data_IF_780966257583
#
_entry.id   IF_780966257583
#
_cell.length_a   1.000
_cell.length_b   1.000
_cell.length_c   1.000
_cell.angle_alpha   90.00
_cell.angle_beta   90.00
_cell.angle_gamma   90.00
#
_symmetry.space_group_name_H-M   'P 1'
#
loop_
_entity.id
_entity.type
_entity.pdbx_description
1 polymer ?
#
# COMPACT_ATOMS: atom_id res chain seq x y z
N UNK A 1 -10.15 -14.52 -2.75
CA UNK A 1 -9.56 -13.59 -3.74
C UNK A 1 -9.25 -12.53 -2.98
N UNK A 2 -8.04 -12.22 -2.30
CA UNK A 2 -7.87 -11.05 -1.50
C UNK A 2 -7.29 -9.76 -2.77
N UNK A 3 -8.30 -8.85 -2.25
CA UNK A 3 -7.80 -7.56 -3.29
C UNK A 3 -6.63 -6.49 -3.18
N UNK A 4 -5.60 -6.64 -3.54
CA UNK A 4 -4.39 -5.94 -2.68
C UNK A 4 -4.43 -4.66 -3.19
N UNK A 5 -5.50 -4.33 -4.33
CA UNK A 5 -5.89 -3.30 -5.54
C UNK A 5 -7.29 -2.54 -5.39
N UNK A 6 -8.08 -3.16 -5.05
CA UNK A 6 -9.72 -2.89 -5.20
C UNK A 6 -10.49 -1.40 -5.56
N UNK A 7 -10.84 -1.23 -6.45
CA UNK A 7 -11.49 0.04 -6.59
C UNK A 7 -13.46 -0.39 -6.96
N UNK A 8 -14.06 0.35 -6.46
CA UNK A 8 -15.14 0.47 -6.36
C UNK A 8 -16.37 -0.38 -5.62
N UNK A 9 -16.68 -0.46 -4.82
CA UNK A 9 -17.93 -0.54 -4.24
C UNK A 9 -18.09 -0.44 -2.32
N UNK A 10 -17.05 -1.27 -1.93
CA UNK A 10 -17.74 -1.85 -0.37
C UNK A 10 -16.29 -1.19 0.88
N UNK A 11 -15.83 -0.23 0.21
CA UNK A 11 -14.91 -0.13 0.62
C UNK A 11 -15.12 1.62 1.45
N UNK A 12 -15.74 1.67 2.66
CA UNK A 12 -15.93 2.59 3.62
C UNK A 12 -14.77 3.59 3.22
N UNK A 13 -14.99 5.18 3.23
CA UNK A 13 -13.55 6.12 3.56
C UNK A 13 -12.67 5.87 4.43
N UNK A 14 -11.52 5.65 4.58
CA UNK A 14 -11.05 6.16 6.16
C UNK A 14 -11.52 7.36 6.38
N UNK A 15 -12.37 7.36 7.94
CA UNK A 15 -12.92 8.20 8.14
C UNK A 15 -12.04 9.19 9.03
N UNK A 16 -10.59 9.11 8.84
CA UNK A 16 -9.38 9.59 9.99
C UNK A 16 -8.77 10.14 9.14
N UNK A 17 -8.93 10.77 8.02
CA UNK A 17 -7.91 11.94 7.05
C UNK A 17 -7.86 13.33 7.41
N UNK A 18 -7.03 13.71 7.48
CA UNK A 18 -6.81 15.14 7.84
C UNK A 18 -5.54 15.86 6.69
N UNK A 19 -5.78 16.83 7.07
CA UNK A 19 -4.85 17.75 6.20
C UNK A 19 -3.52 17.88 6.78
N UNK A 20 -2.51 17.51 5.67
CA UNK A 20 -0.86 17.63 5.55
C UNK A 20 -0.97 16.24 6.23
N UNK A 21 -1.68 15.11 6.29
CA UNK A 21 -1.24 13.73 6.36
C UNK A 21 -0.29 13.05 5.41
N UNK A 22 0.25 11.75 5.86
CA UNK A 22 1.02 11.11 4.68
C UNK A 22 -0.12 10.36 4.70
N UNK A 23 -0.36 9.88 3.19
CA UNK A 23 -1.03 8.88 2.34
C UNK A 23 -0.13 8.03 1.52
N UNK A 24 -0.95 7.23 1.39
CA UNK A 24 -1.06 6.24 0.08
C UNK A 24 -1.82 6.15 -0.80
N UNK A 25 -1.62 6.41 -2.16
CA UNK A 25 -2.75 6.67 -2.69
C UNK A 25 -3.05 5.30 -4.19
N UNK A 26 -3.77 4.59 -4.34
CA UNK A 26 -3.67 3.30 -5.09
C UNK A 26 -3.67 4.15 -6.76
N UNK A 27 -2.85 3.84 -7.46
CA UNK A 27 -2.60 4.30 -8.77
C UNK A 27 -2.57 3.17 -9.85
N UNK A 28 -3.66 2.59 -9.58
CA UNK A 28 -3.96 1.11 -10.10
C UNK A 28 -3.22 -0.16 -9.29
N UNK A 29 -1.82 -0.49 -9.66
CA UNK A 29 -1.43 -1.50 -9.11
C UNK A 29 0.10 -1.14 -8.43
N UNK A 30 0.05 -0.07 -8.52
CA UNK A 30 1.14 0.88 -7.49
C UNK A 30 0.66 1.67 -6.52
N UNK A 31 0.73 1.81 -5.07
CA UNK A 31 0.92 2.68 -4.00
C UNK A 31 1.41 3.14 -4.16
N UNK A 32 1.30 4.47 -4.07
CA UNK A 32 2.02 5.97 -4.59
C UNK A 32 2.49 6.52 -3.40
N UNK A 33 3.61 7.81 -2.40
CA UNK A 33 3.40 8.04 -1.92
C UNK A 33 2.70 9.70 -1.88
N UNK A 34 1.80 10.48 -1.04
CA UNK A 34 0.90 11.49 -1.30
C UNK A 34 0.90 12.23 -0.27
N UNK A 35 0.57 13.86 0.28
CA UNK A 35 0.04 14.35 1.04
C UNK A 35 -1.02 14.83 1.16
N UNK A 36 -1.99 15.12 1.61
CA UNK A 36 -3.68 14.96 1.75
C UNK A 36 -3.65 16.67 1.69
N UNK A 37 -4.46 17.17 0.97
CA UNK A 37 -4.38 18.73 0.39
C UNK A 37 -5.69 19.31 0.87
N UNK A 38 -6.93 18.43 0.88
CA UNK A 38 -8.10 18.89 0.79
C UNK A 38 -8.54 17.80 0.90
N UNK A 39 -9.86 17.74 1.22
CA UNK A 39 -11.19 16.74 2.18
C UNK A 39 -12.38 17.18 1.69
N UNK A 40 -13.16 16.52 0.75
CA UNK A 40 -14.68 17.23 0.33
C UNK A 40 -15.59 15.23 0.77
N UNK A 41 -16.51 15.49 1.31
CA UNK A 41 -17.28 14.51 0.55
C UNK A 41 -17.24 13.61 -0.10
N UNK A 42 -16.83 13.65 -1.81
CA UNK A 42 -16.57 13.27 -2.59
C UNK A 42 -15.19 12.91 -3.29
N UNK A 43 -14.13 14.10 -2.70
CA UNK A 43 -13.07 14.01 -3.35
C UNK A 43 -11.93 14.26 -2.14
N UNK A 44 -10.90 13.39 -2.23
CA UNK A 44 -9.72 13.97 -1.33
C UNK A 44 -8.55 14.65 -2.06
N UNK A 45 -8.12 15.78 -1.67
CA UNK A 45 -7.07 16.16 -2.63
C UNK A 45 -5.62 15.90 -2.36
N UNK A 46 -4.93 15.55 -3.18
CA UNK A 46 -3.18 14.55 -2.57
C UNK A 46 -2.52 15.68 -3.52
N UNK A 47 -1.67 15.81 -2.60
CA UNK A 47 0.34 16.38 -3.32
C UNK A 47 1.14 15.33 -3.30
N UNK A 48 1.26 14.56 -4.31
CA UNK A 48 2.52 13.60 -5.11
C UNK A 48 4.03 14.08 -4.62
N UNK A 49 4.60 13.00 -3.92
CA UNK A 49 5.64 13.93 -3.54
C UNK A 49 6.90 13.51 -4.93
N UNK A 50 7.76 14.37 -4.75
CA UNK A 50 8.15 14.96 -5.62
C UNK A 50 8.85 14.21 -6.80
N UNK A 51 8.99 12.72 -6.73
CA UNK A 51 9.78 12.12 -7.19
C UNK A 51 8.70 11.62 -8.92
N UNK A 52 7.32 12.46 -8.52
CA UNK A 52 6.78 12.19 -9.30
C UNK A 52 6.73 13.14 -10.99
N UNK A 53 6.83 12.91 -11.74
CA UNK A 53 7.39 14.01 -12.62
C UNK A 53 7.17 15.36 -12.73
N UNK A 54 8.17 16.49 -13.41
CA UNK A 54 8.02 17.87 -13.43
C UNK A 54 7.01 18.27 -14.10
N UNK A 55 5.99 17.69 -13.85
CA UNK A 55 4.81 17.81 -14.82
C UNK A 55 3.49 17.72 -14.54
N UNK A 56 3.28 16.81 -13.45
CA UNK A 56 1.97 16.73 -13.05
C UNK A 56 1.49 17.79 -11.75
N UNK A 57 -0.11 18.33 -12.03
CA UNK A 57 -0.18 19.22 -11.14
C UNK A 57 0.34 19.05 -9.85
N UNK A 58 0.38 20.55 -8.71
CA UNK A 58 1.21 20.02 -7.93
C UNK A 58 0.01 19.43 -6.32
N UNK A 59 -1.70 19.13 -6.98
CA UNK A 59 -2.28 18.81 -6.73
C UNK A 59 -2.98 17.99 -7.08
N UNK A 60 -3.39 16.36 -7.73
CA UNK A 60 -4.62 15.97 -7.57
C UNK A 60 -6.04 15.54 -6.60
N UNK A 61 -7.15 15.68 -7.33
CA UNK A 61 -8.40 15.35 -6.73
C UNK A 61 -9.01 13.81 -6.96
N UNK A 62 -8.48 12.64 -5.71
CA UNK A 62 -8.93 11.19 -6.20
C UNK A 62 -10.04 11.05 -5.48
N UNK A 63 -10.37 9.86 -5.79
CA UNK A 63 -11.67 9.04 -5.00
C UNK A 63 -11.23 8.92 -3.08
N UNK A 64 -12.02 9.42 -2.41
CA UNK A 64 -11.75 8.86 -1.11
C UNK A 64 -11.48 7.36 -0.72
N UNK A 65 -11.82 6.73 -1.94
CA UNK A 65 -11.99 5.13 -1.43
C UNK A 65 -10.45 4.62 -2.45
N UNK A 66 -9.39 5.10 -2.64
CA UNK A 66 -8.46 4.76 -3.59
C UNK A 66 -6.97 5.36 -2.54
N UNK A 67 -7.28 6.35 -1.58
CA UNK A 67 -6.49 7.00 -0.70
C UNK A 67 -6.86 5.46 1.18
N UNK A 68 -4.83 5.61 1.31
CA UNK A 68 -5.19 5.22 2.58
C UNK A 68 -3.80 5.82 3.98
N UNK A 69 -4.03 6.09 4.89
CA UNK A 69 -2.94 6.02 5.83
C UNK A 69 -1.50 6.03 5.40
N UNK A 70 -0.65 6.27 5.38
CA UNK A 70 1.00 5.53 5.53
C UNK A 70 1.06 5.41 6.52
N UNK A 71 0.46 5.98 8.01
CA UNK A 71 1.04 5.26 9.35
C UNK A 71 1.07 3.90 9.54
N UNK A 72 2.42 3.32 10.15
CA UNK A 72 2.83 2.08 10.66
C UNK A 72 3.30 1.44 8.95
N UNK A 73 2.99 1.69 8.08
CA UNK A 73 3.15 1.52 6.82
C UNK A 73 4.49 1.62 5.63
N UNK A 74 4.90 1.12 5.18
CA UNK A 74 6.02 1.32 3.95
C UNK A 74 5.76 0.71 2.60
N UNK A 75 6.34 1.09 1.62
CA UNK A 75 5.57 0.69 -0.05
C UNK A 75 6.85 0.06 -0.14
N UNK A 76 6.80 -1.00 -1.10
CA UNK A 76 7.83 -2.17 -1.44
C UNK A 76 7.22 -2.72 -2.72
N UNK A 77 8.29 -2.38 -3.58
CA UNK A 77 8.39 -2.85 -4.92
C UNK A 77 8.22 -4.57 -4.90
N UNK A 78 7.78 -4.97 -5.95
CA UNK A 78 6.75 -6.36 -5.60
C UNK A 78 8.15 -7.30 -5.62
N UNK A 79 9.34 -6.77 -6.73
CA UNK A 79 10.44 -7.64 -6.77
C UNK A 79 11.34 -7.40 -5.77
N UNK A 80 11.29 -6.58 -4.48
CA UNK A 80 12.02 -6.94 -3.22
C UNK A 80 11.20 -7.19 -2.21
N UNK A 81 10.49 -7.78 -2.18
CA UNK A 81 9.14 -8.55 -1.69
C UNK A 81 10.06 -10.35 -0.94
N UNK A 82 9.78 -10.29 0.55
CA UNK A 82 10.59 -11.63 0.85
C UNK A 82 9.33 -12.64 1.40
N UNK A 83 9.91 -14.01 1.85
CA UNK A 83 9.08 -14.56 2.95
C UNK A 83 9.44 -14.50 3.98
N UNK A 84 8.03 -14.11 5.13
CA UNK A 84 7.53 -13.34 6.27
C UNK A 84 7.35 -12.07 6.38
N UNK A 85 7.49 -11.67 5.13
CA UNK A 85 6.84 -9.82 4.60
C UNK A 85 5.34 -9.79 5.12
N UNK A 86 5.06 -9.03 5.96
CA UNK A 86 3.41 -8.26 6.16
C UNK A 86 2.92 -7.72 5.36
N UNK A 87 2.36 -7.73 3.75
CA UNK A 87 1.18 -6.70 2.75
C UNK A 87 -0.11 -6.59 3.84
N UNK A 88 -0.22 -5.47 3.67
CA UNK A 88 -1.05 -5.07 3.65
C UNK A 88 -2.32 -4.66 2.66
N UNK A 89 -3.06 -5.36 2.88
CA UNK A 89 -4.14 -5.79 2.14
C UNK A 89 -5.72 -4.37 1.99
N UNK A 90 -5.71 -3.79 0.63
CA UNK A 90 -6.66 -2.92 0.37
C UNK A 90 -7.90 -2.40 1.26
N UNK A 91 -8.62 -3.64 1.95
CA UNK A 91 -9.19 -3.73 3.16
C UNK A 91 -8.76 -3.55 4.68
N UNK A 92 -7.20 -3.32 4.79
CA UNK A 92 -6.53 -3.39 5.91
C UNK A 92 -6.05 -4.57 6.68
N UNK A 93 -6.71 -6.04 5.77
CA UNK A 93 -6.19 -6.89 6.23
C UNK A 93 -4.30 -7.11 5.95
N UNK A 94 -3.32 -7.80 6.70
CA UNK A 94 -2.38 -8.19 6.91
C UNK A 94 -2.48 -9.91 6.27
N UNK A 95 -1.71 -9.79 5.58
CA UNK A 95 -1.02 -11.21 5.06
C UNK A 95 0.13 -11.24 4.77
N UNK A 96 0.46 -12.67 5.87
CA UNK A 96 1.90 -12.98 5.42
C UNK A 96 2.52 -14.30 4.27
N UNK A 97 3.75 -13.39 3.48
CA UNK A 97 3.97 -13.97 2.23
C UNK A 97 5.10 -15.39 3.03
N UNK A 98 4.40 -16.20 2.23
CA UNK A 98 4.66 -17.86 2.76
C UNK A 98 6.17 -17.41 1.46
N UNK A 99 5.74 -17.38 -0.01
CA UNK A 99 6.93 -17.33 -1.03
C UNK A 99 6.19 -15.92 -1.88
N UNK A 100 7.48 -16.39 -2.62
CA UNK A 100 7.59 -15.17 -4.00
C UNK A 100 8.05 -15.13 -5.04
N UNK A 101 8.00 -15.30 -6.29
CA UNK A 101 8.83 -15.31 -7.32
C UNK A 101 8.00 -15.43 -8.81
N UNK A 102 9.25 -14.76 -9.82
CA UNK A 102 8.56 -14.07 -10.82
C UNK A 102 8.57 -15.19 -11.84
N UNK A 103 7.18 -15.37 -12.98
CA UNK A 103 7.22 -16.25 -13.83
C UNK A 103 7.14 -16.08 -14.94
N UNK A 104 7.50 -17.30 -16.06
CA UNK A 104 7.63 -17.05 -17.26
C UNK A 104 7.14 -15.40 -17.91
N UNK A 105 6.04 -15.25 -17.47
CA UNK A 105 5.23 -14.08 -18.27
C UNK A 105 5.77 -12.28 -17.88
N UNK A 106 6.60 -12.86 -16.76
CA UNK A 106 7.23 -11.61 -16.04
C UNK A 106 6.36 -11.14 -14.67
N UNK A 107 4.81 -11.60 -14.50
CA UNK A 107 4.48 -11.63 -14.05
C UNK A 107 4.77 -12.16 -12.15
N UNK A 108 4.95 -11.52 -11.41
CA UNK A 108 5.00 -12.11 -9.91
C UNK A 108 3.84 -12.64 -9.52
N UNK A 109 4.08 -13.94 -9.17
CA UNK A 109 3.49 -14.51 -8.44
C UNK A 109 3.69 -14.80 -6.67
N UNK A 110 2.46 -14.37 -5.18
CA UNK A 110 3.24 -14.50 -4.05
C UNK A 110 2.20 -15.14 -3.57
N UNK A 111 2.34 -16.33 -3.15
CA UNK A 111 1.61 -17.10 -2.36
C UNK A 111 2.14 -16.61 -0.96
N UNK A 112 0.45 -16.15 0.38
CA UNK A 112 0.01 -16.71 1.90
C UNK A 112 -0.08 -17.53 2.37
N UNK A 113 0.04 -17.22 3.52
CA UNK A 113 0.42 -18.17 4.78
C UNK A 113 -0.61 -19.16 4.77
N UNK A 114 -1.95 -17.91 4.64
CA UNK A 114 -3.12 -18.02 4.65
C UNK A 114 -4.05 -18.87 3.50
N UNK A 115 -3.12 -19.12 2.64
CA UNK A 115 -3.37 -20.01 1.49
C UNK A 115 -3.89 -19.77 -0.19
N UNK A 116 -3.83 -18.17 0.10
CA UNK A 116 -4.53 -17.59 -0.69
C UNK A 116 -3.33 -17.21 -2.06
N UNK A 117 -3.19 -17.32 -3.00
CA UNK A 117 -2.66 -16.44 -4.13
C UNK A 117 -2.57 -15.22 -4.73
N UNK A 118 -1.88 -14.40 -4.81
CA UNK A 118 -2.03 -13.22 -6.20
C UNK A 118 -1.15 -13.36 -7.28
N UNK A 119 -1.35 -12.54 -8.35
CA UNK A 119 -0.13 -12.03 -9.64
C UNK A 119 -0.62 -10.92 -9.48
N UNK A 120 0.72 -10.11 -10.31
CA UNK A 120 1.20 -8.84 -10.12
C UNK A 120 2.12 -8.54 -11.14
N UNK A 121 1.87 -7.07 -12.03
CA UNK A 121 2.85 -6.53 -12.60
C UNK A 121 4.12 -6.60 -12.23
N UNK A 122 5.11 -6.91 -13.55
CA UNK A 122 6.75 -6.40 -12.60
C UNK A 122 7.08 -4.82 -11.62
N UNK A 123 5.95 -4.05 -12.24
CA UNK A 123 5.91 -2.61 -11.26
C UNK A 123 4.99 -1.74 -10.13
N UNK A 124 4.48 -3.21 -9.79
CA UNK A 124 3.83 -3.58 -8.82
C UNK A 124 4.41 -2.70 -7.38
N UNK A 125 3.90 -2.09 -6.51
CA UNK A 125 4.55 -1.34 -5.31
C UNK A 125 3.11 -1.73 -4.00
N UNK A 126 3.60 -2.23 -3.27
CA UNK A 126 2.34 -3.39 -2.02
C UNK A 126 2.70 -1.95 -1.07
N UNK A 127 1.70 -2.49 -0.17
CA UNK A 127 1.92 -1.72 1.02
C UNK A 127 1.97 -2.72 2.12
N UNK A 128 3.51 -2.36 2.99
CA UNK A 128 3.74 -3.56 4.03
C UNK A 128 3.60 -2.60 5.45
N UNK A 129 3.61 -3.70 6.39
CA UNK A 129 3.79 -3.57 7.57
C UNK A 129 4.46 -2.87 8.08
N UNK A 130 5.89 -1.33 8.55
CA UNK A 130 6.82 -1.89 9.20
C UNK A 130 6.75 -2.81 10.02
N UNK A 131 8.24 -3.91 10.28
CA UNK A 131 8.55 -4.45 10.89
C UNK A 131 8.72 -3.71 12.41
N UNK A 132 7.89 -3.81 13.41
CA UNK A 132 8.10 -3.66 14.67
C UNK A 132 9.44 -3.90 15.17
N UNK A 133 10.10 -2.57 15.94
CA UNK A 133 11.70 -2.94 16.03
C UNK A 133 11.20 -3.76 17.35
N UNK A 134 12.03 -5.23 17.46
CA UNK A 134 12.09 -5.52 18.38
C UNK A 134 13.25 -5.34 19.34
N UNK A 135 12.15 -4.70 20.60
CA UNK A 135 12.92 -3.98 21.88
C UNK A 135 13.03 -5.19 22.58
N UNK A 136 14.46 -5.51 22.52
CA UNK A 136 14.79 -6.25 23.61
C UNK A 136 15.96 -5.54 24.83
N UNK A 137 15.51 -5.77 25.91
CA UNK A 137 16.18 -5.09 26.74
C UNK A 137 17.40 -6.15 27.39
N UNK A 138 18.75 -6.20 27.45
CA UNK A 138 19.26 -7.35 28.01
C UNK A 138 19.57 -8.29 26.99
N UNK A 139 19.43 -8.63 25.74
CA UNK A 139 19.11 -9.40 25.01
C UNK A 139 17.88 -10.25 25.29
N UNK A 140 16.98 -10.20 25.82
CA UNK A 140 15.38 -10.66 26.38
C UNK A 140 14.45 -9.72 25.56
N UNK A 141 13.76 -10.39 24.14
CA UNK A 141 12.36 -9.94 23.48
C UNK A 141 11.49 -9.45 24.49
N UNK A 142 11.13 -8.23 24.64
CA UNK A 142 10.18 -7.83 25.22
C UNK A 142 8.64 -8.28 24.80
#
# INVERSE_FOLDING_TARGET
MTKLFAPRATVVPPTDLHLGQAVHVNARTAWVPATVTSITHTRIGVAYGAQLQASSPLADAVAPWVVRPAEGVRLQAVHELRTGDDVVAFDATTLTIAAVWQGRDRWWVIDYTNGERASMPPNAILRLTDPTPTVSVNGIPL
#
